data_IF_201635892927
#
_entry.id   IF_201635892927
#
_cell.length_a   1.000
_cell.length_b   1.000
_cell.length_c   1.000
_cell.angle_alpha   90.00
_cell.angle_beta   90.00
_cell.angle_gamma   90.00
#
_symmetry.space_group_name_H-M   'P 1'
#
loop_
_entity.id
_entity.type
_entity.pdbx_description
1 polymer ?
#
# COMPACT_ATOMS: atom_id res chain seq x y z
N UNK A 1 21.20 -11.70 10.84
CA UNK A 1 20.79 -12.86 9.92
C UNK A 1 20.29 -13.61 11.09
N UNK A 2 19.53 -13.67 12.76
CA UNK A 2 19.12 -14.12 13.19
C UNK A 2 17.19 -12.64 13.45
N UNK A 3 17.59 -11.73 12.91
CA UNK A 3 16.39 -10.28 13.28
C UNK A 3 15.44 -10.76 12.23
N UNK A 4 15.83 -10.97 11.07
CA UNK A 4 14.88 -10.42 10.15
C UNK A 4 13.66 -11.61 10.57
N UNK A 5 13.77 -12.95 10.40
CA UNK A 5 13.19 -14.34 10.84
C UNK A 5 11.96 -13.71 12.53
N UNK A 6 12.16 -13.27 12.89
CA UNK A 6 11.63 -12.53 13.89
C UNK A 6 10.35 -12.06 13.74
N UNK A 7 10.58 -10.62 12.59
CA UNK A 7 9.54 -9.37 12.30
C UNK A 7 8.81 -10.51 11.23
N UNK A 8 9.33 -10.77 10.08
CA UNK A 8 8.03 -11.99 9.75
C UNK A 8 7.06 -12.63 10.17
N UNK A 9 7.64 -13.25 11.54
CA UNK A 9 6.74 -14.01 12.56
C UNK A 9 5.57 -13.57 13.25
N UNK A 10 6.00 -11.91 13.62
CA UNK A 10 5.22 -11.20 14.34
C UNK A 10 4.26 -10.52 13.19
N UNK A 11 4.15 -10.60 11.66
CA UNK A 11 3.12 -9.98 10.76
C UNK A 11 1.90 -11.36 10.89
N UNK A 12 2.29 -12.34 11.28
CA UNK A 12 1.30 -13.89 10.69
C UNK A 12 -0.23 -13.52 11.91
N UNK A 13 -0.12 -12.98 13.32
CA UNK A 13 -1.79 -13.01 13.75
C UNK A 13 -2.29 -11.76 13.20
N UNK A 14 -3.37 -11.78 12.19
CA UNK A 14 -4.04 -10.99 11.75
C UNK A 14 -5.10 -10.25 12.79
N UNK A 15 -4.86 -11.25 13.88
CA UNK A 15 -6.41 -10.70 15.16
C UNK A 15 -6.02 -10.16 16.19
N UNK A 16 -4.35 -10.08 16.58
CA UNK A 16 -3.62 -9.46 17.51
C UNK A 16 -3.53 -7.83 17.30
N UNK A 17 -3.79 -6.77 17.84
CA UNK A 17 -3.01 -5.73 18.25
C UNK A 17 -1.56 -5.55 18.52
N UNK A 18 -0.43 -6.91 18.17
CA UNK A 18 0.65 -6.86 18.78
C UNK A 18 1.36 -5.41 18.12
N UNK A 19 2.20 -5.19 18.59
CA UNK A 19 3.65 -4.31 17.84
C UNK A 19 4.20 -5.81 17.03
N UNK A 20 4.84 -5.00 15.49
CA UNK A 20 4.38 -3.60 15.14
C UNK A 20 2.74 -3.80 14.32
N UNK A 21 1.99 -4.35 14.54
CA UNK A 21 0.97 -4.23 14.01
C UNK A 21 -0.01 -2.91 13.65
N UNK A 22 -0.01 -1.90 14.41
CA UNK A 22 -0.17 -0.80 14.55
C UNK A 22 0.11 0.32 13.68
N UNK A 23 1.13 -0.06 13.43
CA UNK A 23 1.56 1.07 12.28
C UNK A 23 1.64 0.26 11.11
N UNK A 24 1.67 -0.79 10.72
CA UNK A 24 1.26 -1.51 9.49
C UNK A 24 -0.16 -1.25 9.28
N UNK A 25 -1.13 -1.40 10.15
CA UNK A 25 -2.75 -0.79 9.59
C UNK A 25 -2.58 0.52 9.57
N UNK A 26 -2.26 1.41 10.10
CA UNK A 26 -1.77 2.61 9.76
C UNK A 26 -0.84 3.08 8.28
N UNK A 27 0.03 2.64 8.01
CA UNK A 27 0.36 2.66 6.61
C UNK A 27 -0.45 2.04 5.63
N UNK A 28 -0.85 1.04 5.64
CA UNK A 28 -2.04 0.38 4.91
C UNK A 28 -3.18 1.27 4.78
N UNK A 29 -4.09 1.83 5.53
CA UNK A 29 -5.31 2.77 5.78
C UNK A 29 -4.54 4.20 4.69
N UNK A 30 -3.52 4.74 4.70
CA UNK A 30 -2.66 5.57 4.04
C UNK A 30 -2.65 5.31 2.64
N UNK A 31 -2.16 3.69 2.38
CA UNK A 31 -2.02 3.47 1.47
C UNK A 31 -3.18 3.29 0.37
N UNK A 32 -4.32 2.31 1.31
CA UNK A 32 -5.63 2.61 0.40
C UNK A 32 -5.84 3.71 0.32
N UNK A 33 -6.08 5.07 1.28
CA UNK A 33 -6.65 6.46 0.82
C UNK A 33 -6.00 6.82 -0.68
N UNK A 34 -4.65 6.78 -0.54
CA UNK A 34 -3.60 6.84 -2.03
C UNK A 34 -4.16 5.78 -2.93
N UNK A 35 -4.42 4.70 -3.14
CA UNK A 35 -5.19 3.68 -4.12
C UNK A 35 -6.21 4.44 -4.56
N UNK A 36 -7.43 4.79 -3.46
CA UNK A 36 -8.74 5.07 -4.06
C UNK A 36 -8.99 6.44 -4.59
N UNK A 37 -8.15 7.06 -4.18
CA UNK A 37 -7.90 8.39 -4.94
C UNK A 37 -7.27 8.85 -6.06
N UNK A 38 -6.41 7.68 -6.43
CA UNK A 38 -6.19 7.21 -7.98
C UNK A 38 -7.16 6.72 -9.07
N UNK A 39 -7.69 5.61 -8.23
CA UNK A 39 -9.11 4.85 -8.68
C UNK A 39 -9.93 6.04 -9.25
N UNK A 40 -10.17 7.25 -8.11
CA UNK A 40 -11.37 8.21 -8.61
C UNK A 40 -10.81 8.93 -9.65
N UNK A 41 -9.55 9.46 -9.35
CA UNK A 41 -9.38 10.10 -10.35
C UNK A 41 -9.05 9.12 -11.66
N UNK A 42 -9.10 8.26 -11.87
CA UNK A 42 -8.95 7.70 -13.26
C UNK A 42 -10.66 7.51 -13.88
N UNK A 43 -11.40 7.72 -13.09
CA UNK A 43 -12.92 7.63 -13.51
C UNK A 43 -13.69 6.25 -12.62
N UNK A 44 -12.69 5.58 -11.94
CA UNK A 44 -13.11 4.41 -11.29
C UNK A 44 -13.77 4.44 -9.68
N UNK A 45 -14.76 3.59 -9.53
CA UNK A 45 -15.25 3.10 -8.57
C UNK A 45 -14.55 2.50 -7.23
N UNK A 46 -14.15 2.79 -6.43
CA UNK A 46 -13.29 2.29 -5.60
C UNK A 46 -13.62 0.96 -4.65
N UNK A 47 -15.18 0.83 -4.80
CA UNK A 47 -16.03 0.14 -3.87
C UNK A 47 -16.03 -1.43 -4.91
N UNK A 48 -16.06 -1.33 -6.33
CA UNK A 48 -16.29 -2.55 -6.96
C UNK A 48 -14.94 -3.20 -7.38
N UNK A 49 -15.33 -4.34 -6.77
CA UNK A 49 -13.70 -5.11 -6.31
C UNK A 49 -13.81 -6.04 -7.40
N UNK A 50 -12.76 -6.70 -8.39
CA UNK A 50 -12.57 -7.37 -9.33
C UNK A 50 -12.72 -9.15 -8.99
N UNK A 51 -12.37 -9.31 -7.96
CA UNK A 51 -12.82 -10.35 -7.17
C UNK A 51 -13.69 -10.49 -5.97
N UNK A 52 -13.86 -9.53 -4.97
CA UNK A 52 -14.34 -9.16 -3.64
C UNK A 52 -15.92 -8.75 -3.93
N UNK A 53 -16.67 -9.47 -3.78
CA UNK A 53 -17.98 -9.09 -3.44
C UNK A 53 -18.42 -8.66 -2.13
N UNK A 54 -17.97 -8.36 -0.99
CA UNK A 54 -18.28 -8.47 0.46
C UNK A 54 -18.79 -7.19 0.60
N UNK A 55 -20.19 -7.04 0.55
CA UNK A 55 -21.00 -6.32 0.67
C UNK A 55 -20.35 -5.70 1.84
N UNK A 56 -19.68 -5.86 2.62
CA UNK A 56 -19.46 -4.93 4.16
C UNK A 56 -17.94 -4.19 4.01
N UNK A 57 -16.90 -4.60 2.96
CA UNK A 57 -15.70 -3.79 2.32
C UNK A 57 -16.45 -2.91 1.65
N UNK A 58 -16.23 -1.53 2.05
CA UNK A 58 -16.05 0.00 1.21
C UNK A 58 -15.53 -0.05 -0.35
N UNK A 59 -14.26 -0.39 0.22
CA UNK A 59 -13.06 -0.15 -1.00
C UNK A 59 -12.18 -1.47 -1.10
N UNK A 60 -13.39 -2.52 -1.91
CA UNK A 60 -12.65 -4.05 -2.54
C UNK A 60 -11.38 -3.76 -3.28
N UNK A 61 -11.81 -2.51 -4.81
CA UNK A 61 -10.75 -2.71 -5.61
C UNK A 61 -9.93 -1.22 -5.36
N UNK A 62 -9.89 -0.84 -4.12
CA UNK A 62 -8.55 -0.23 -3.60
C UNK A 62 -7.99 -1.04 -2.88
N UNK A 63 -8.36 -2.22 -2.14
CA UNK A 63 -7.85 -3.05 -1.72
C UNK A 63 -7.01 -4.50 -2.78
N UNK A 64 -7.77 -4.70 -3.48
CA UNK A 64 -7.13 -5.39 -4.48
C UNK A 64 -5.55 -4.77 -5.49
N UNK A 65 -6.04 -3.44 -5.45
CA UNK A 65 -4.60 -2.68 -5.53
C UNK A 65 -3.76 -2.61 -5.38
N UNK A 66 -3.86 -2.04 -4.14
CA UNK A 66 -2.84 -2.09 -3.22
C UNK A 66 -2.18 -3.25 -2.73
N UNK A 67 -2.35 -4.20 -2.80
CA UNK A 67 -1.61 -5.50 -2.03
C UNK A 67 -0.12 -5.56 -3.34
N UNK A 68 -0.10 -4.63 -4.82
CA UNK A 68 0.83 -4.63 -5.53
C UNK A 68 1.83 -3.74 -4.62
N UNK A 69 1.26 -3.01 -3.90
CA UNK A 69 2.12 -1.51 -3.05
C UNK A 69 2.56 -2.02 -1.57
N UNK A 70 2.13 -2.75 -1.10
CA UNK A 70 1.85 -2.95 0.52
C UNK A 70 3.58 -3.64 0.70
N UNK A 71 4.67 -3.75 -0.31
CA UNK A 71 6.31 -4.10 0.10
C UNK A 71 6.70 -2.94 0.73
N UNK A 72 6.20 -1.84 -0.59
CA UNK A 72 6.85 -0.38 0.17
C UNK A 72 6.45 0.20 1.67
N UNK A 73 4.95 -0.08 1.95
CA UNK A 73 4.30 0.14 3.68
C UNK A 73 5.69 -0.66 4.17
N UNK A 74 5.73 -1.92 4.19
CA UNK A 74 6.52 -2.61 4.70
C UNK A 74 7.84 -2.46 5.16
N UNK A 75 8.58 -2.08 4.21
CA UNK A 75 9.58 -1.60 4.17
C UNK A 75 10.09 -0.02 4.72
N UNK A 76 9.14 0.87 4.59
CA UNK A 76 9.26 2.07 5.73
C UNK A 76 8.47 1.72 7.18
N UNK A 77 7.84 0.68 7.11
CA UNK A 77 7.39 0.71 8.77
C UNK A 77 8.65 -0.45 9.23
N UNK A 78 9.36 -1.34 8.89
CA UNK A 78 10.48 -2.06 9.39
C UNK A 78 11.84 -0.85 9.05
N UNK A 79 11.87 -0.09 8.79
CA UNK A 79 12.50 1.15 8.44
C UNK A 79 12.53 1.86 10.10
N UNK A 80 11.48 2.32 10.01
CA UNK A 80 10.70 3.06 11.43
C UNK A 80 10.86 2.17 12.48
N UNK A 81 11.20 0.93 12.22
CA UNK A 81 10.78 0.40 13.80
C UNK A 81 12.50 0.26 14.41
N UNK A 82 12.98 -0.21 13.19
CA UNK A 82 14.90 -0.22 13.39
C UNK A 82 15.46 1.26 13.64
N UNK A 83 14.80 1.79 13.59
CA UNK A 83 15.27 3.50 13.81
C UNK A 83 14.54 3.90 15.19
N UNK A 84 13.50 3.16 15.70
CA UNK A 84 12.95 3.97 16.71
C UNK A 84 12.85 2.88 18.07
N UNK A 85 13.44 3.17 19.40
CA UNK A 85 13.59 2.48 20.50
C UNK A 85 12.00 2.00 20.67
N UNK A 86 11.12 2.86 20.68
CA UNK A 86 9.82 1.99 21.09
C UNK A 86 8.89 2.46 20.14
N UNK A 87 8.05 1.69 19.70
CA UNK A 87 6.96 1.28 18.34
C UNK A 87 5.35 0.95 19.15
N UNK A 88 5.14 1.01 20.35
CA UNK A 88 4.01 0.72 21.08
C UNK A 88 2.80 1.83 20.66
N UNK A 89 3.20 2.34 21.27
CA UNK A 89 2.39 3.37 20.75
C UNK A 89 2.84 4.31 19.51
N UNK A 90 1.12 4.84 18.55
CA UNK A 90 1.34 5.64 17.52
C UNK A 90 1.48 6.87 17.41
N UNK A 91 2.56 7.63 17.83
CA UNK A 91 3.16 8.82 18.18
C UNK A 91 2.69 9.66 16.84
N UNK A 92 2.90 11.08 16.89
CA UNK A 92 2.18 12.39 15.85
C UNK A 92 4.07 11.98 14.87
N UNK A 93 4.88 11.69 15.63
CA UNK A 93 6.55 11.55 14.75
C UNK A 93 6.26 10.32 14.36
N UNK A 94 6.11 9.09 14.35
CA UNK A 94 5.74 8.05 13.69
C UNK A 94 4.72 8.27 12.84
N UNK A 95 3.67 8.89 13.18
CA UNK A 95 2.95 9.03 11.74
C UNK A 95 3.13 10.00 10.69
N UNK A 96 4.17 11.03 10.97
CA UNK A 96 4.62 11.66 10.00
C UNK A 96 5.78 11.16 9.90
N UNK A 97 6.63 10.25 9.96
CA UNK A 97 7.15 9.45 9.11
C UNK A 97 6.48 8.58 8.00
N UNK A 98 5.30 7.78 8.49
CA UNK A 98 3.87 6.97 7.71
C UNK A 98 3.71 7.78 6.62
N UNK A 99 4.10 9.40 7.16
CA UNK A 99 2.60 10.11 5.86
C UNK A 99 4.13 10.62 4.78
N UNK A 100 5.35 10.36 4.78
CA UNK A 100 5.96 10.27 3.60
C UNK A 100 5.71 9.33 2.92
N UNK A 101 5.14 8.30 2.62
CA UNK A 101 4.62 7.47 1.68
C UNK A 101 4.20 7.97 0.46
N UNK A 102 3.42 8.52 0.15
CA UNK A 102 3.67 9.19 -1.32
C UNK A 102 4.42 9.73 -1.97
N UNK A 103 5.74 10.25 -0.98
CA UNK A 103 6.47 10.66 -1.71
C UNK A 103 7.84 9.60 -2.20
N UNK A 104 7.96 8.07 -1.52
CA UNK A 104 8.45 7.16 -1.78
C UNK A 104 8.80 7.18 -3.29
N UNK A 105 9.61 6.37 -3.85
CA UNK A 105 10.25 6.67 -5.05
C UNK A 105 9.28 5.22 -5.58
N UNK A 106 9.17 4.81 -6.74
CA UNK A 106 8.68 3.32 -7.26
C UNK A 106 9.29 3.47 -8.84
N UNK A 107 9.50 2.17 -8.79
CA UNK A 107 9.60 1.98 -10.47
C UNK A 107 8.39 1.17 -10.92
N UNK A 108 8.35 1.88 -11.94
CA UNK A 108 7.02 1.14 -13.47
C UNK A 108 7.86 1.55 -14.71
N UNK A 109 8.02 0.27 -15.47
CA UNK A 109 8.22 -0.13 -16.61
C UNK A 109 9.50 0.78 -16.95
N UNK A 110 10.15 0.62 -16.40
CA UNK A 110 11.47 1.45 -16.33
C UNK A 110 11.72 2.67 -15.62
N UNK A 111 10.93 3.35 -15.09
CA UNK A 111 10.67 4.58 -15.10
C UNK A 111 10.59 4.62 -13.55
N UNK A 112 11.39 5.85 -12.49
CA UNK A 112 10.86 5.85 -11.44
C UNK A 112 10.19 7.11 -11.00
N UNK A 113 9.30 7.31 -10.02
CA UNK A 113 8.55 8.76 -10.11
C UNK A 113 8.01 8.10 -8.64
N UNK A 114 7.30 9.24 -7.76
CA UNK A 114 6.87 9.15 -6.63
C UNK A 114 5.42 7.89 -6.30
N UNK A 115 5.45 7.28 -5.64
CA UNK A 115 4.07 6.44 -5.30
C UNK A 115 2.97 6.69 -5.34
N UNK A 116 2.54 8.28 -5.68
CA UNK A 116 1.51 8.79 -5.75
C UNK A 116 1.14 8.71 -6.90
N UNK A 117 2.19 8.94 -7.85
CA UNK A 117 1.90 9.33 -9.15
C UNK A 117 1.95 7.47 -9.93
N UNK A 118 3.08 7.18 -9.24
CA UNK A 118 2.99 5.52 -9.78
C UNK A 118 1.13 4.52 -9.89
N UNK A 119 0.87 5.02 -8.49
CA UNK A 119 -0.78 4.60 -8.47
C UNK A 119 -2.10 5.38 -9.49
N UNK A 120 -1.33 6.40 -9.95
CA UNK A 120 -2.21 6.65 -10.58
C UNK A 120 -1.93 6.12 -12.07
N UNK A 121 -0.89 6.23 -12.49
CA UNK A 121 -0.13 5.59 -13.56
C UNK A 121 -0.88 4.24 -13.29
N UNK A 122 -0.75 3.34 -12.60
CA UNK A 122 -1.38 1.92 -12.39
C UNK A 122 -2.89 2.02 -12.75
N UNK A 123 -3.81 2.64 -11.77
CA UNK A 123 -5.16 2.89 -11.93
C UNK A 123 -5.97 3.50 -13.50
N UNK A 124 -4.71 4.13 -13.85
CA UNK A 124 -5.24 4.45 -15.48
C UNK A 124 -5.26 3.63 -16.52
N UNK A 125 -4.10 2.52 -16.06
CA UNK A 125 -3.79 1.14 -17.08
C UNK A 125 -5.29 0.47 -17.09
N UNK A 126 -5.38 0.06 -15.29
CA UNK A 126 -6.37 -0.45 -15.49
C UNK A 126 -7.72 0.00 -15.88
N UNK A 127 -8.27 1.09 -16.11
CA UNK A 127 -9.12 1.67 -16.52
C UNK A 127 -8.86 1.60 -18.37
N UNK A 128 -7.95 1.64 -19.14
CA UNK A 128 -7.80 1.29 -20.42
C UNK A 128 -7.57 -0.37 -20.20
N UNK A 129 -7.69 -1.10 -19.24
CA UNK A 129 -7.71 -2.73 -19.45
C UNK A 129 -9.56 -2.57 -19.29
N UNK A 130 -10.31 -1.99 -18.36
CA UNK A 130 -11.62 -2.54 -18.66
C UNK A 130 -11.89 -1.96 -19.91
N UNK A 131 -11.75 -0.36 -20.46
CA UNK A 131 -12.34 -0.50 -21.51
C UNK A 131 -12.09 -1.17 -22.91
N UNK A 132 -11.06 -2.44 -22.75
CA UNK A 132 -10.11 -3.04 -23.66
C UNK A 132 -9.05 -2.75 -24.77
N UNK A 133 -8.93 -1.48 -24.38
CA UNK A 133 -8.21 -0.09 -24.71
C UNK A 133 -6.32 -1.42 -25.19
N UNK A 134 -6.62 -2.07 -23.56
CA UNK A 134 -4.87 -2.57 -22.96
C UNK A 134 -5.52 -3.54 -22.60
N UNK A 135 -4.37 -4.91 -22.46
CA UNK A 135 -4.32 -5.87 -21.69
C UNK A 135 -3.11 -6.12 -20.66
N UNK A 136 -2.37 -4.95 -20.82
CA UNK A 136 -0.84 -5.01 -20.02
C UNK A 136 -1.59 -3.92 -18.97
N UNK A 137 -1.85 -4.47 -17.89
CA UNK A 137 -1.67 -3.27 -16.48
C UNK A 137 -0.59 -3.45 -15.54
N UNK A 138 -0.36 -2.05 -15.82
CA UNK A 138 0.64 -1.24 -14.97
C UNK A 138 1.08 -1.82 -13.81
N UNK A 139 2.26 -2.52 -12.83
CA UNK A 139 2.46 -2.50 -11.66
C UNK A 139 3.95 -2.25 -11.51
N UNK A 140 4.18 -1.44 -10.28
CA UNK A 140 5.50 -1.59 -9.31
C UNK A 140 6.07 -2.47 -9.45
N UNK A 141 7.32 -2.47 -9.48
CA UNK A 141 8.58 -2.84 -9.57
C UNK A 141 9.43 -3.11 -8.40
N UNK A 142 9.80 -4.40 -7.49
CA UNK A 142 10.80 -4.10 -6.13
C UNK A 142 11.32 -4.54 -6.41
N UNK A 143 12.46 -3.91 -5.99
CA UNK A 143 13.95 -3.86 -6.27
C UNK A 143 15.30 -3.87 -4.69
#
# INVERSE_FOLDING_TARGET
ADNQRSVFSAFTSRTKQEEPNNLLNYGYAVLRAIVARSLVASGLLPTLGIHHHNKYNAFCLADDMMESYRPFVDKLVLEIVNDTKDCSVLTKEIKARLLVLPAIDVLIDGQKSPLMLATQRTTASLYDCFEGVSRKLLLPEFI
#
